data_IF_133760984406
#
_entry.id   IF_133760984406
#
_cell.length_a   1.000
_cell.length_b   1.000
_cell.length_c   1.000
_cell.angle_alpha   90.00
_cell.angle_beta   90.00
_cell.angle_gamma   90.00
#
_symmetry.space_group_name_H-M   'P 1'
#
loop_
_entity.id
_entity.type
_entity.pdbx_description
1 polymer ?
#
# COMPACT_ATOMS: atom_id res chain seq x y z
N UNK A 1 -9.42 41.49 28.44
CA UNK A 1 -8.50 40.07 28.28
C UNK A 1 -7.09 40.55 28.11
N UNK A 2 -6.74 41.61 27.93
CA UNK A 2 -5.05 41.76 28.67
C UNK A 2 -4.67 42.08 29.89
N UNK A 3 -5.14 41.80 31.08
CA UNK A 3 -4.65 41.41 32.04
C UNK A 3 -4.69 39.53 32.81
N UNK A 4 -5.24 39.08 32.10
CA UNK A 4 -5.66 37.74 32.07
C UNK A 4 -4.22 37.22 31.24
N UNK A 5 -4.22 37.73 30.05
CA UNK A 5 -2.79 36.80 28.86
C UNK A 5 -1.65 37.27 29.86
N UNK A 6 -1.41 38.70 30.20
CA UNK A 6 -0.27 39.00 31.35
C UNK A 6 -0.06 37.58 32.65
N UNK A 7 -0.79 37.12 33.19
CA UNK A 7 -0.86 36.25 34.04
C UNK A 7 -0.88 34.93 33.33
N UNK A 8 -1.49 34.59 32.54
CA UNK A 8 -0.89 33.70 31.63
C UNK A 8 0.55 33.22 31.04
N UNK A 9 0.93 34.41 30.29
CA UNK A 9 2.27 34.61 30.15
C UNK A 9 3.20 34.50 30.67
N UNK A 10 3.18 34.86 32.55
CA UNK A 10 3.78 34.67 33.65
C UNK A 10 3.82 32.80 34.28
N UNK A 11 2.79 32.51 33.88
CA UNK A 11 2.70 31.41 34.31
C UNK A 11 3.25 29.97 33.61
N UNK A 12 3.43 30.05 32.37
CA UNK A 12 4.23 29.47 31.32
C UNK A 12 5.42 29.10 31.81
N UNK A 13 6.55 30.04 32.11
CA UNK A 13 7.79 30.17 32.85
C UNK A 13 7.78 29.00 33.78
N UNK A 14 7.06 29.25 34.87
CA UNK A 14 6.85 28.60 36.02
C UNK A 14 6.65 27.33 36.20
N UNK A 15 5.79 26.86 34.84
CA UNK A 15 5.31 25.70 34.96
C UNK A 15 6.50 24.54 34.01
N UNK A 16 6.82 25.63 33.08
CA UNK A 16 7.99 25.18 32.02
C UNK A 16 9.35 24.57 32.87
N UNK A 17 9.85 25.25 33.72
CA UNK A 17 11.51 25.31 34.84
C UNK A 17 10.99 24.32 35.10
N UNK A 18 10.11 23.68 36.01
CA UNK A 18 10.15 21.92 36.59
C UNK A 18 9.97 20.59 36.04
N UNK A 19 9.00 21.20 34.51
CA UNK A 19 9.09 20.03 33.95
C UNK A 19 10.61 20.41 32.73
N UNK A 20 11.48 21.17 32.39
CA UNK A 20 12.53 21.05 31.47
C UNK A 20 14.02 20.25 32.81
N UNK A 21 13.42 20.95 34.38
CA UNK A 21 14.64 20.56 35.22
C UNK A 21 14.23 18.33 35.39
N UNK A 22 13.34 18.70 35.08
CA UNK A 22 12.66 16.81 35.17
C UNK A 22 12.93 15.74 34.14
N UNK A 23 12.81 16.82 33.15
CA UNK A 23 13.53 15.98 31.93
C UNK A 23 14.87 15.76 31.63
N UNK A 24 15.41 17.14 32.00
CA UNK A 24 17.46 17.67 32.32
C UNK A 24 18.02 15.86 32.93
N UNK A 25 17.74 14.96 33.92
CA UNK A 25 18.17 14.18 34.58
C UNK A 25 17.85 12.83 33.76
N UNK A 26 16.90 12.83 33.44
CA UNK A 26 16.31 11.59 32.10
C UNK A 26 17.16 11.97 31.00
N UNK A 27 17.65 12.59 30.42
CA UNK A 27 18.44 12.89 29.39
C UNK A 27 19.87 12.70 29.24
N UNK A 28 20.34 13.43 30.60
CA UNK A 28 21.62 12.82 30.88
C UNK A 28 21.69 11.59 30.87
N UNK A 29 20.93 10.97 31.53
CA UNK A 29 21.48 9.47 31.49
C UNK A 29 20.73 8.60 30.38
N UNK A 30 20.11 8.73 29.34
CA UNK A 30 20.06 8.89 28.14
C UNK A 30 21.39 8.49 27.38
N UNK A 31 21.99 10.58 27.31
CA UNK A 31 23.08 10.56 26.77
C UNK A 31 24.32 9.86 27.14
N UNK A 32 24.50 9.18 28.46
CA UNK A 32 25.82 8.41 28.94
C UNK A 32 25.55 7.36 27.99
N UNK A 33 24.45 6.73 27.93
CA UNK A 33 24.13 5.27 27.54
C UNK A 33 24.17 5.04 25.88
N UNK A 34 23.80 6.60 25.20
CA UNK A 34 23.91 6.42 23.56
C UNK A 34 25.07 6.41 23.28
N UNK A 35 26.12 7.08 24.53
CA UNK A 35 27.74 7.45 23.86
C UNK A 35 28.29 5.93 23.59
N UNK A 36 27.74 5.30 24.63
CA UNK A 36 28.38 4.08 24.85
C UNK A 36 27.69 2.97 23.78
N UNK A 37 26.82 2.76 24.00
CA UNK A 37 25.62 1.72 23.14
C UNK A 37 25.65 1.80 21.68
N UNK A 38 25.72 3.51 21.67
CA UNK A 38 25.03 3.92 20.18
C UNK A 38 26.41 3.99 19.26
N UNK A 39 27.64 4.01 19.76
CA UNK A 39 28.44 4.40 18.61
C UNK A 39 28.92 3.83 18.05
N UNK A 40 29.09 4.18 16.47
CA UNK A 40 29.55 3.48 15.60
C UNK A 40 30.68 2.82 15.61
N UNK A 41 30.98 1.38 15.31
CA UNK A 41 31.78 0.90 15.97
C UNK A 41 33.53 1.10 15.29
N UNK A 42 34.10 0.63 16.16
CA UNK A 42 35.61 1.25 15.46
C UNK A 42 36.26 -0.07 14.48
N UNK A 43 37.52 0.64 13.94
CA UNK A 43 38.07 -0.19 12.94
C UNK A 43 38.40 -1.58 12.55
N UNK A 44 39.06 -1.45 14.30
CA UNK A 44 39.10 -2.96 14.89
C UNK A 44 38.57 -4.12 15.38
N UNK A 45 36.94 -3.45 15.25
CA UNK A 45 35.91 -4.26 15.98
C UNK A 45 35.94 -5.10 14.51
N UNK A 46 35.88 -4.57 13.52
CA UNK A 46 35.30 -5.45 11.96
C UNK A 46 35.55 -6.71 11.98
N UNK A 47 36.87 -6.85 12.61
CA UNK A 47 37.18 -8.39 12.41
C UNK A 47 36.49 -9.92 13.12
N UNK A 48 36.03 -8.69 14.52
CA UNK A 48 35.23 -10.28 15.16
C UNK A 48 33.87 -9.94 14.52
N UNK A 49 32.98 -8.78 13.92
CA UNK A 49 32.15 -8.96 13.17
C UNK A 49 32.23 -9.88 11.96
N UNK A 50 32.69 -10.38 10.82
CA UNK A 50 33.19 -10.92 10.04
C UNK A 50 32.93 -12.31 10.59
N UNK A 51 34.06 -12.66 11.14
CA UNK A 51 33.77 -13.92 12.04
C UNK A 51 32.69 -14.20 12.86
N UNK A 52 31.68 -13.68 13.02
CA UNK A 52 30.46 -13.48 14.13
C UNK A 52 29.32 -14.19 13.09
N UNK A 53 29.00 -13.33 11.68
CA UNK A 53 28.30 -13.68 10.68
C UNK A 53 28.72 -15.10 9.84
N UNK A 54 30.09 -15.20 9.52
CA UNK A 54 30.61 -16.73 9.07
C UNK A 54 30.56 -17.88 9.77
N UNK A 55 30.26 -17.67 11.26
CA UNK A 55 29.93 -18.51 12.13
C UNK A 55 28.25 -18.86 12.28
N UNK A 56 27.27 -17.61 12.12
CA UNK A 56 26.22 -17.95 11.79
C UNK A 56 25.78 -18.70 10.32
N UNK A 57 26.38 -18.01 9.30
CA UNK A 57 25.88 -18.67 7.70
C UNK A 57 26.03 -20.45 8.10
N UNK A 58 27.10 -20.40 8.58
CA UNK A 58 27.76 -22.29 8.80
C UNK A 58 27.10 -23.18 9.98
N UNK A 59 26.27 -22.48 10.30
CA UNK A 59 25.08 -23.09 11.84
C UNK A 59 23.83 -23.07 11.55
N UNK A 60 23.58 -21.92 10.54
CA UNK A 60 21.93 -21.98 9.66
C UNK A 60 22.77 -22.87 8.92
N UNK A 61 23.70 -22.87 7.38
CA UNK A 61 23.73 -24.34 6.53
C UNK A 61 23.81 -25.47 6.98
N UNK A 62 24.03 -26.12 8.44
CA UNK A 62 24.17 -27.26 9.08
C UNK A 62 22.83 -27.49 9.98
N UNK A 63 22.04 -26.68 9.65
CA UNK A 63 20.57 -27.17 9.94
C UNK A 63 20.70 -27.02 11.95
N UNK A 64 21.76 -26.43 12.57
CA UNK A 64 21.61 -26.51 13.85
C UNK A 64 20.66 -25.49 14.65
N UNK A 65 20.01 -24.12 14.20
CA UNK A 65 18.97 -23.38 14.04
C UNK A 65 17.52 -24.37 14.82
N UNK A 66 17.68 -25.21 13.96
CA UNK A 66 16.42 -26.20 15.06
C UNK A 66 16.27 -26.98 16.52
N UNK A 67 17.37 -26.62 16.98
CA UNK A 67 17.66 -27.27 18.19
C UNK A 67 17.71 -25.79 19.15
N UNK A 68 17.36 -24.91 18.74
CA UNK A 68 17.17 -23.82 19.39
C UNK A 68 16.50 -23.59 20.41
N UNK A 69 16.31 -23.19 21.82
CA UNK A 69 14.82 -23.41 22.79
C UNK A 69 14.41 -22.06 22.51
N UNK A 70 13.27 -22.01 22.75
CA UNK A 70 11.83 -20.95 22.69
C UNK A 70 12.82 -19.77 23.27
N UNK A 71 12.82 -19.37 24.09
CA UNK A 71 13.40 -18.52 25.00
C UNK A 71 14.90 -17.77 24.11
N UNK A 72 16.01 -18.61 23.50
CA UNK A 72 16.65 -17.92 22.78
C UNK A 72 16.59 -17.39 22.02
N UNK A 73 15.55 -18.59 21.16
CA UNK A 73 14.86 -18.11 19.79
C UNK A 73 14.31 -16.20 19.67
N UNK A 74 13.07 -16.81 20.83
CA UNK A 74 12.82 -15.24 20.99
C UNK A 74 13.15 -13.91 21.55
N UNK A 75 14.68 -14.15 22.23
CA UNK A 75 15.33 -12.91 21.89
C UNK A 75 16.03 -12.70 20.99
N UNK A 76 16.13 -13.41 20.29
CA UNK A 76 17.24 -13.29 19.24
C UNK A 76 16.16 -12.36 18.14
N UNK A 77 14.45 -13.33 18.02
CA UNK A 77 13.95 -12.64 16.98
C UNK A 77 13.46 -10.90 17.75
N UNK A 78 13.69 -10.94 19.44
CA UNK A 78 13.54 -9.16 19.23
C UNK A 78 14.75 -8.66 19.39
N UNK A 79 15.74 -9.07 19.22
CA UNK A 79 17.06 -7.96 18.86
C UNK A 79 17.08 -7.99 17.13
N UNK A 80 16.52 -9.21 16.96
CA UNK A 80 16.33 -8.56 14.92
C UNK A 80 15.03 -7.50 14.71
N UNK A 81 14.33 -7.78 15.46
CA UNK A 81 13.14 -6.39 15.03
C UNK A 81 13.61 -5.40 15.78
N UNK A 82 14.80 -5.13 16.82
CA UNK A 82 15.21 -3.83 17.09
C UNK A 82 15.91 -3.27 15.74
N UNK A 83 17.35 -3.92 15.26
CA UNK A 83 17.91 -3.69 13.93
C UNK A 83 16.90 -3.09 12.66
N UNK A 84 15.49 -4.36 12.53
CA UNK A 84 14.95 -3.83 11.55
C UNK A 84 14.20 -2.20 11.62
N UNK A 85 13.68 -2.02 12.72
CA UNK A 85 13.38 -0.47 13.37
C UNK A 85 14.45 0.41 13.10
N UNK A 86 15.71 0.15 13.26
CA UNK A 86 16.90 1.40 13.21
C UNK A 86 17.27 1.39 11.24
N UNK A 87 16.82 0.35 10.82
CA UNK A 87 16.66 0.42 9.49
C UNK A 87 15.96 1.20 8.51
N UNK A 88 14.18 1.15 9.49
CA UNK A 88 13.24 2.03 9.14
C UNK A 88 13.36 3.48 9.63
N UNK A 89 13.90 3.96 10.34
CA UNK A 89 14.46 5.29 11.20
C UNK A 89 15.58 5.71 10.40
N UNK A 90 16.19 4.91 9.91
CA UNK A 90 16.99 5.84 8.62
C UNK A 90 16.27 5.94 7.11
N UNK A 91 15.51 4.88 7.12
CA UNK A 91 14.57 5.11 5.82
C UNK A 91 13.76 6.46 5.85
N UNK A 92 13.28 6.71 7.38
CA UNK A 92 12.75 8.18 7.84
C UNK A 92 13.23 9.45 7.43
N UNK A 93 14.37 8.87 8.00
CA UNK A 93 15.63 10.55 7.80
C UNK A 93 16.04 10.48 6.27
N UNK A 94 16.28 9.37 5.41
CA UNK A 94 16.65 9.06 4.14
C UNK A 94 15.57 10.10 3.14
N UNK A 95 14.41 9.51 3.70
CA UNK A 95 12.86 10.18 3.06
C UNK A 95 12.79 11.64 3.70
N UNK A 96 13.09 12.23 4.32
CA UNK A 96 12.57 13.00 5.44
C UNK A 96 11.51 13.65 5.65
N UNK A 97 10.41 12.11 5.61
CA UNK A 97 9.42 12.28 6.16
C UNK A 97 9.04 11.20 7.18
N UNK A 98 8.39 11.21 7.63
CA UNK A 98 7.84 10.60 8.88
C UNK A 98 7.12 9.70 8.38
N UNK A 99 5.90 10.10 7.76
CA UNK A 99 4.74 9.98 7.30
C UNK A 99 4.25 10.08 5.39
N UNK A 100 5.28 8.87 4.46
CA UNK A 100 4.77 8.43 3.39
C UNK A 100 5.85 9.08 2.33
N UNK A 101 6.19 8.98 1.26
CA UNK A 101 7.39 9.67 0.43
C UNK A 101 6.20 10.99 -0.03
N UNK A 102 7.02 12.28 0.03
CA UNK A 102 6.55 13.83 -0.20
C UNK A 102 7.13 13.81 -1.59
N UNK A 103 5.65 13.62 -2.94
CA UNK A 103 6.21 13.79 -3.93
C UNK A 103 6.44 15.13 -4.33
N UNK A 104 7.77 15.72 -4.49
CA UNK A 104 8.14 16.89 -5.27
C UNK A 104 9.30 17.76 -4.29
N UNK A 105 10.42 16.99 -4.00
CA UNK A 105 11.67 16.87 -3.76
C UNK A 105 12.17 16.23 -4.70
N UNK A 106 12.63 16.58 -5.66
CA UNK A 106 13.64 15.95 -6.96
C UNK A 106 13.62 16.78 -7.75
N UNK A 107 14.74 18.27 -6.83
CA UNK A 107 15.32 19.00 -7.71
C UNK A 107 16.23 19.27 -7.40
N UNK A 108 17.65 18.55 -7.37
CA UNK A 108 19.10 18.76 -7.44
C UNK A 108 19.94 18.37 -6.70
N UNK A 109 19.92 17.26 -5.52
CA UNK A 109 20.86 16.87 -4.63
C UNK A 109 20.93 15.37 -5.29
N UNK A 110 22.46 15.50 -5.69
CA UNK A 110 22.85 14.16 -5.55
C UNK A 110 22.65 13.11 -4.58
N UNK A 111 22.19 11.90 -4.90
CA UNK A 111 20.96 11.57 -3.83
C UNK A 111 22.70 10.65 -2.96
N UNK A 112 22.75 10.48 -1.84
CA UNK A 112 23.89 9.72 -0.83
C UNK A 112 23.61 7.98 -0.83
N UNK A 113 22.72 7.94 -1.24
CA UNK A 113 22.17 6.81 -0.79
C UNK A 113 23.16 5.33 -1.75
N UNK A 114 23.85 5.68 -2.51
CA UNK A 114 24.63 5.10 -3.14
C UNK A 114 26.14 4.35 -2.42
N UNK A 115 26.27 5.31 -1.25
CA UNK A 115 27.18 5.52 -0.56
C UNK A 115 27.21 4.66 0.43
N UNK A 116 25.80 4.94 0.96
CA UNK A 116 25.36 4.01 2.63
C UNK A 116 25.22 3.13 2.54
N UNK A 117 24.64 2.65 1.80
CA UNK A 117 23.91 1.17 1.03
C UNK A 117 25.50 0.08 1.51
N UNK A 118 26.38 0.49 -0.06
CA UNK A 118 27.79 0.11 0.46
C UNK A 118 28.74 0.02 1.68
N UNK A 119 28.75 0.70 2.53
CA UNK A 119 29.19 0.80 4.01
C UNK A 119 27.97 0.20 5.37
N UNK A 120 27.54 0.25 5.23
CA UNK A 120 26.31 -0.93 5.87
C UNK A 120 25.98 -2.21 5.67
N UNK A 121 26.43 -2.41 4.52
CA UNK A 121 26.44 -3.92 4.16
C UNK A 121 27.65 -4.94 4.93
N UNK A 122 28.98 -3.85 5.55
CA UNK A 122 29.67 -4.20 6.16
C UNK A 122 29.32 -4.16 7.73
N UNK A 123 28.72 -3.50 8.20
CA UNK A 123 28.09 -3.57 9.68
C UNK A 123 26.95 -4.43 9.97
N UNK A 124 26.62 -5.06 9.18
CA UNK A 124 25.46 -5.87 9.55
C UNK A 124 25.68 -6.97 10.69
N UNK A 125 26.88 -7.36 10.68
CA UNK A 125 27.30 -8.63 11.58
C UNK A 125 27.63 -7.86 13.32
N UNK A 126 27.67 -6.83 13.89
CA UNK A 126 28.39 -7.02 15.11
C UNK A 126 27.16 -6.92 16.00
N UNK A 127 26.01 -6.61 15.63
CA UNK A 127 24.89 -6.93 17.28
C UNK A 127 24.45 -8.16 17.30
N UNK A 128 24.83 -9.38 16.63
CA UNK A 128 25.00 -10.59 16.94
C UNK A 128 25.95 -10.96 18.15
N UNK A 129 26.32 -10.83 19.65
CA UNK A 129 27.11 -11.36 19.96
C UNK A 129 28.55 -10.92 20.45
N UNK A 130 28.06 -10.56 21.52
CA UNK A 130 28.83 -10.53 22.75
C UNK A 130 28.35 -10.58 24.18
N UNK A 131 28.05 -12.29 24.23
CA UNK A 131 28.07 -13.25 25.22
C UNK A 131 27.87 -14.22 24.93
N UNK A 132 28.32 -15.29 24.36
CA UNK A 132 28.45 -16.74 24.58
C UNK A 132 30.27 -17.27 25.04
N UNK A 133 30.53 -16.66 26.12
CA UNK A 133 31.72 -17.61 26.20
C UNK A 133 30.92 -18.53 27.89
N UNK A 134 31.18 -19.61 27.45
CA UNK A 134 30.35 -21.21 28.63
C UNK A 134 30.59 -21.08 30.04
N UNK A 135 30.42 -21.59 30.64
CA UNK A 135 29.90 -23.32 30.40
C UNK A 135 28.54 -23.49 31.72
N UNK A 136 28.30 -24.83 31.44
CA UNK A 136 27.45 -25.92 32.28
C UNK A 136 25.92 -26.03 32.37
N UNK A 137 25.83 -27.01 32.54
CA UNK A 137 24.61 -27.93 32.03
C UNK A 137 23.78 -28.21 33.73
N UNK A 138 22.85 -27.96 34.32
CA UNK A 138 21.71 -28.96 34.47
C UNK A 138 20.84 -29.34 34.23
N UNK A 139 20.54 -30.33 33.06
CA UNK A 139 19.36 -31.27 33.06
C UNK A 139 18.23 -31.17 34.39
N UNK A 140 16.99 -30.91 33.82
CA UNK A 140 15.75 -31.27 34.74
C UNK A 140 14.81 -30.67 33.70
N UNK A 141 13.39 -31.64 33.85
CA UNK A 141 12.93 -31.89 33.06
C UNK A 141 11.71 -30.77 32.73
N UNK A 142 10.87 -30.55 31.75
CA UNK A 142 9.35 -30.08 31.67
C UNK A 142 9.03 -29.59 30.49
N UNK A 143 8.26 -31.14 29.98
CA UNK A 143 7.09 -31.03 28.88
C UNK A 143 7.94 -30.75 27.49
N UNK A 144 8.42 -31.66 27.01
CA UNK A 144 8.44 -31.80 25.62
C UNK A 144 7.04 -31.70 25.03
N UNK A 145 6.44 -30.93 24.22
CA UNK A 145 5.31 -31.12 23.33
C UNK A 145 5.62 -31.85 21.85
N UNK A 146 5.74 -32.80 22.04
CA UNK A 146 5.69 -33.74 20.72
C UNK A 146 5.13 -33.20 19.63
N UNK A 147 6.51 -33.51 18.70
CA UNK A 147 6.13 -32.65 17.33
C UNK A 147 5.07 -33.77 16.43
N UNK A 148 4.38 -34.51 16.89
CA UNK A 148 3.48 -35.34 16.70
C UNK A 148 2.13 -34.80 16.42
N UNK A 149 2.26 -33.87 17.92
CA UNK A 149 1.04 -32.87 17.81
C UNK A 149 0.71 -31.99 16.90
N UNK A 150 2.19 -31.21 16.47
CA UNK A 150 1.99 -30.03 15.64
C UNK A 150 1.63 -30.61 14.23
N UNK A 151 2.35 -31.53 13.84
CA UNK A 151 2.09 -32.26 12.17
C UNK A 151 0.46 -32.68 12.23
N UNK A 152 0.03 -33.52 13.34
CA UNK A 152 -1.51 -34.08 13.44
C UNK A 152 -2.67 -32.72 13.52
N UNK A 153 -1.62 -31.39 13.92
CA UNK A 153 -3.11 -30.49 13.83
C UNK A 153 -2.58 -29.51 12.68
N UNK A 154 -1.71 -29.99 11.95
CA UNK A 154 -1.31 -29.46 10.31
C UNK A 154 -2.07 -29.83 9.59
N UNK A 155 -1.67 -31.57 9.54
CA UNK A 155 -2.92 -32.18 8.63
C UNK A 155 -4.28 -31.87 8.68
N UNK A 156 -5.08 -31.28 9.84
CA UNK A 156 -6.22 -31.45 10.03
C UNK A 156 -6.53 -29.82 9.51
N UNK A 157 -5.68 -29.00 9.63
CA UNK A 157 -5.75 -27.40 8.86
C UNK A 157 -5.66 -27.86 7.86
N UNK A 158 -4.69 -28.81 6.74
CA UNK A 158 -5.12 -29.18 5.74
C UNK A 158 -5.65 -29.49 4.82
N UNK A 159 -6.89 -30.38 5.91
CA UNK A 159 -8.04 -30.81 5.21
C UNK A 159 -8.96 -29.95 5.28
N UNK A 160 -9.48 -28.95 6.10
CA UNK A 160 -10.19 -28.29 6.39
C UNK A 160 -10.22 -26.98 5.39
N UNK A 161 -8.78 -26.56 4.96
CA UNK A 161 -8.92 -25.93 3.70
C UNK A 161 -9.38 -26.68 2.75
N UNK A 162 -8.92 -27.89 2.22
CA UNK A 162 -9.58 -28.28 1.29
C UNK A 162 -11.29 -28.31 1.19
N UNK A 163 -11.71 -28.65 2.13
CA UNK A 163 -13.17 -28.78 2.31
C UNK A 163 -13.73 -27.69 2.37
N UNK A 164 -13.21 -26.29 2.76
CA UNK A 164 -13.34 -24.85 2.37
C UNK A 164 -13.72 -24.35 0.98
N UNK A 165 -12.50 -25.06 0.01
CA UNK A 165 -12.15 -24.55 -1.26
C UNK A 165 -13.15 -25.25 -2.27
N UNK A 166 -13.34 -26.38 -1.77
CA UNK A 166 -14.38 -27.15 -3.20
C UNK A 166 -16.31 -26.62 -2.72
N UNK A 167 -16.36 -25.96 -1.28
CA UNK A 167 -17.31 -25.48 -0.99
C UNK A 167 -17.62 -24.19 -1.92
N UNK A 168 -16.42 -23.59 -1.93
CA UNK A 168 -16.03 -22.22 -2.44
C UNK A 168 -16.50 -22.18 -4.22
N UNK A 169 -16.36 -23.55 -4.65
CA UNK A 169 -16.23 -23.64 -6.10
C UNK A 169 -17.91 -23.78 -6.60
N UNK A 170 -18.66 -24.54 -5.27
CA UNK A 170 -19.91 -24.90 -5.37
C UNK A 170 -20.85 -23.60 -5.39
N UNK A 171 -20.85 -22.35 -4.88
CA UNK A 171 -21.09 -21.59 -3.96
C UNK A 171 -20.90 -20.49 -5.48
N UNK A 172 -19.99 -20.49 -6.42
CA UNK A 172 -19.47 -19.11 -7.26
C UNK A 172 -20.28 -19.67 -8.49
N UNK A 173 -20.96 -20.80 -8.72
CA UNK A 173 -22.09 -20.89 -10.54
C UNK A 173 -23.70 -21.04 -9.86
N UNK A 174 -23.66 -20.57 -8.69
CA UNK A 174 -25.69 -20.67 -8.29
C UNK A 174 -25.56 -18.18 -8.07
N UNK A 175 -24.93 -17.87 -8.45
CA UNK A 175 -25.67 -16.80 -8.27
C UNK A 175 -25.47 -15.45 -9.44
N UNK A 176 -25.50 -15.70 -10.55
CA UNK A 176 -25.79 -15.10 -11.70
C UNK A 176 -27.23 -15.26 -12.35
N UNK A 177 -27.76 -14.68 -11.34
CA UNK A 177 -29.17 -14.40 -11.90
C UNK A 177 -29.71 -13.33 -11.50
N UNK A 178 -30.30 -12.23 -11.53
CA UNK A 178 -31.12 -11.88 -11.10
C UNK A 178 -30.23 -9.85 -10.35
N UNK A 179 -30.10 -9.26 -11.61
CA UNK A 179 -30.41 -7.93 -12.00
C UNK A 179 -31.59 -8.16 -12.62
N UNK A 180 -32.73 -6.74 -12.49
CA UNK A 180 -33.59 -7.47 -12.87
C UNK A 180 -33.58 -6.56 -14.26
N UNK A 181 -34.02 -7.16 -15.52
CA UNK A 181 -33.58 -6.79 -16.74
C UNK A 181 -34.62 -5.52 -16.67
N UNK A 182 -33.95 -4.06 -16.91
CA UNK A 182 -34.47 -3.06 -18.19
C UNK A 182 -34.95 -3.68 -19.37
N UNK A 183 -36.29 -2.90 -19.14
CA UNK A 183 -37.43 -4.12 -20.02
C UNK A 183 -36.74 -3.52 -21.55
N UNK A 184 -35.75 -3.74 -22.13
CA UNK A 184 -35.55 -3.43 -23.80
C UNK A 184 -36.95 -3.68 -24.41
N UNK A 185 -37.49 -2.64 -24.65
CA UNK A 185 -38.20 -2.37 -25.61
C UNK A 185 -37.69 -2.59 -27.17
N UNK A 186 -37.15 -3.68 -27.73
CA UNK A 186 -36.69 -4.04 -28.65
C UNK A 186 -38.05 -3.58 -29.52
N UNK A 187 -38.19 -2.60 -30.06
CA UNK A 187 -38.67 -2.13 -31.05
C UNK A 187 -38.24 -2.78 -32.17
N UNK A 188 -38.86 -3.00 -33.45
CA UNK A 188 -38.83 -3.91 -34.47
C UNK A 188 -37.44 -2.82 -35.89
N UNK A 189 -36.82 -4.16 -36.35
CA UNK A 189 -36.23 -3.28 -37.04
C UNK A 189 -36.64 -2.56 -37.94
N UNK A 190 -36.33 -1.41 -38.16
CA UNK A 190 -36.42 -0.59 -39.40
C UNK A 190 -35.15 -0.49 -40.05
N UNK A 191 -34.31 -1.24 -40.92
CA UNK A 191 -32.97 -1.46 -41.35
C UNK A 191 -32.73 0.11 -41.93
N UNK A 192 -32.34 1.26 -41.09
CA UNK A 192 -31.50 2.22 -41.63
C UNK A 192 -30.19 1.66 -40.83
N UNK A 193 -29.05 1.68 -41.14
CA UNK A 193 -27.75 1.12 -40.44
C UNK A 193 -27.53 2.75 -40.03
N UNK A 194 -27.46 2.80 -38.82
CA UNK A 194 -26.84 4.50 -38.47
C UNK A 194 -24.73 4.46 -39.13
N UNK A 195 -25.16 4.86 -40.12
CA UNK A 195 -23.83 5.19 -40.36
C UNK A 195 -23.25 6.50 -39.85
N UNK A 196 -22.59 6.21 -38.67
CA UNK A 196 -21.70 7.50 -38.14
C UNK A 196 -20.94 8.00 -39.01
N UNK A 197 -21.19 9.32 -39.17
CA UNK A 197 -19.94 10.18 -39.97
C UNK A 197 -18.32 9.88 -39.27
N UNK A 198 -17.42 10.22 -40.02
CA UNK A 198 -15.96 9.79 -39.77
C UNK A 198 -15.72 11.06 -38.69
N UNK A 199 -15.70 12.40 -38.65
CA UNK A 199 -15.89 13.08 -37.60
C UNK A 199 -17.33 13.28 -36.61
N UNK A 200 -17.29 13.41 -35.01
CA UNK A 200 -18.18 12.90 -34.54
C UNK A 200 -17.87 14.27 -33.88
N UNK A 201 -18.85 14.41 -32.95
CA UNK A 201 -18.77 15.62 -32.18
C UNK A 201 -19.92 15.40 -31.11
N UNK A 202 -18.96 15.48 -29.69
CA UNK A 202 -19.71 14.70 -28.49
C UNK A 202 -20.01 16.05 -27.40
N UNK A 203 -20.82 15.71 -26.67
CA UNK A 203 -21.51 16.69 -25.22
C UNK A 203 -21.33 15.67 -24.36
N UNK A 204 -20.08 15.76 -23.33
CA UNK A 204 -19.97 15.17 -22.41
C UNK A 204 -20.56 15.82 -21.03
N UNK A 205 -21.99 15.94 -20.63
CA UNK A 205 -22.19 16.42 -19.44
C UNK A 205 -21.47 18.07 -19.60
N UNK A 206 -21.89 18.84 -20.78
CA UNK A 206 -21.75 20.20 -21.25
C UNK A 206 -20.29 20.42 -21.56
N UNK A 207 -19.39 19.19 -21.76
CA UNK A 207 -18.01 19.79 -22.77
C UNK A 207 -17.74 19.05 -23.71
N UNK A 208 -18.07 19.89 -24.58
CA UNK A 208 -17.88 19.46 -26.12
C UNK A 208 -16.38 19.01 -26.80
N UNK A 209 -16.47 17.59 -27.43
CA UNK A 209 -15.35 16.95 -27.97
C UNK A 209 -15.29 16.59 -29.39
N UNK A 210 -14.75 16.77 -30.15
CA UNK A 210 -14.66 16.57 -31.40
C UNK A 210 -13.34 15.41 -31.72
N UNK A 211 -13.86 14.03 -32.08
CA UNK A 211 -12.87 13.16 -32.49
C UNK A 211 -13.65 12.35 -33.67
N UNK A 212 -12.58 11.26 -33.98
CA UNK A 212 -13.23 10.76 -35.13
C UNK A 212 -13.91 8.82 -34.70
N UNK A 213 -14.85 8.59 -35.40
CA UNK A 213 -15.25 7.23 -35.54
C UNK A 213 -13.85 5.91 -34.90
N UNK A 214 -13.12 6.17 -35.83
CA UNK A 214 -12.14 5.41 -35.36
C UNK A 214 -11.38 5.24 -34.27
N UNK A 215 -11.27 6.49 -33.67
CA UNK A 215 -10.83 6.63 -32.22
C UNK A 215 -11.64 6.01 -31.62
N UNK A 216 -13.14 6.10 -31.19
CA UNK A 216 -14.13 6.11 -30.68
C UNK A 216 -14.14 4.38 -30.58
N UNK A 217 -13.55 3.64 -31.99
CA UNK A 217 -13.66 2.08 -31.82
C UNK A 217 -12.14 1.88 -31.95
N UNK A 218 -11.20 2.37 -31.42
CA UNK A 218 -9.96 2.11 -31.15
C UNK A 218 -9.72 0.37 -30.08
N UNK A 219 -10.72 0.55 -29.18
CA UNK A 219 -10.88 -0.45 -28.35
C UNK A 219 -12.44 -1.14 -28.16
N UNK A 220 -12.74 -2.32 -28.93
CA UNK A 220 -13.68 -2.91 -29.02
C UNK A 220 -14.60 -3.64 -27.83
N UNK A 221 -13.97 -3.91 -26.70
CA UNK A 221 -14.66 -4.05 -24.99
C UNK A 221 -14.91 -2.66 -24.60
N UNK A 222 -15.09 -1.26 -24.96
CA UNK A 222 -15.01 -0.48 -24.40
C UNK A 222 -16.32 -0.43 -24.71
N UNK A 223 -16.80 0.61 -23.65
CA UNK A 223 -17.86 1.05 -23.97
C UNK A 223 -18.24 1.89 -25.18
N UNK A 224 -17.33 2.98 -24.93
CA UNK A 224 -17.53 3.50 -26.15
C UNK A 224 -17.45 3.25 -27.95
N UNK A 225 -16.75 1.73 -27.79
CA UNK A 225 -16.77 1.12 -28.93
C UNK A 225 -18.42 0.61 -28.89
N UNK A 226 -19.05 0.17 -28.09
CA UNK A 226 -20.88 -0.13 -28.15
C UNK A 226 -21.98 0.69 -28.64
N UNK A 227 -21.08 1.37 -27.54
CA UNK A 227 -22.22 2.75 -27.94
C UNK A 227 -22.07 3.14 -29.94
N UNK A 228 -21.28 3.43 -30.26
CA UNK A 228 -20.65 3.40 -31.49
C UNK A 228 -20.61 2.43 -32.68
N UNK A 229 -21.46 1.47 -32.34
CA UNK A 229 -21.75 0.28 -33.05
C UNK A 229 -22.47 0.33 -34.01
N UNK A 230 -23.45 1.18 -33.74
CA UNK A 230 -24.89 1.26 -35.03
C UNK A 230 -25.41 0.42 -34.60
N UNK A 231 -25.72 -0.09 -33.51
CA UNK A 231 -27.02 -1.03 -32.69
C UNK A 231 -27.64 -0.10 -31.85
N UNK A 232 -27.60 1.07 -30.96
CA UNK A 232 -27.82 1.92 -30.48
C UNK A 232 -28.19 3.51 -31.54
N UNK A 233 -29.46 3.93 -30.57
CA UNK A 233 -30.00 4.65 -30.93
C UNK A 233 -29.62 6.04 -29.31
N UNK A 234 -28.62 6.89 -30.17
CA UNK A 234 -28.26 7.62 -29.40
C UNK A 234 -28.33 8.92 -29.13
N UNK A 235 -29.13 9.75 -27.83
CA UNK A 235 -29.57 10.87 -27.64
C UNK A 235 -28.59 12.25 -28.11
N UNK A 236 -29.18 12.62 -28.75
CA UNK A 236 -28.71 14.52 -29.43
C UNK A 236 -29.09 15.74 -28.49
N UNK A 237 -28.43 16.60 -28.30
CA UNK A 237 -28.75 17.71 -27.83
C UNK A 237 -29.00 18.83 -28.82
N UNK A 238 -29.65 19.91 -28.64
CA UNK A 238 -30.51 20.66 -29.22
C UNK A 238 -29.47 21.40 -30.53
N UNK A 239 -27.96 21.12 -30.28
CA UNK A 239 -26.96 21.78 -31.26
C UNK A 239 -26.92 20.37 -32.59
N UNK A 240 -27.53 19.33 -31.96
CA UNK A 240 -27.29 17.88 -32.56
C UNK A 240 -25.94 17.06 -32.81
N UNK A 241 -25.37 17.32 -31.57
CA UNK A 241 -23.80 16.36 -30.95
C UNK A 241 -24.68 15.52 -29.76
N UNK A 242 -23.49 14.14 -30.19
CA UNK A 242 -24.08 13.01 -29.20
C UNK A 242 -23.92 13.04 -27.66
N UNK A 243 -25.12 13.49 -26.95
CA UNK A 243 -25.15 13.27 -25.82
C UNK A 243 -24.74 12.18 -24.86
N UNK A 244 -23.40 12.82 -23.70
CA UNK A 244 -23.39 11.38 -22.87
C UNK A 244 -23.38 12.20 -21.26
N UNK A 245 -24.25 11.46 -20.41
CA UNK A 245 -24.60 11.87 -19.23
C UNK A 245 -23.33 11.46 -18.36
N UNK A 246 -22.47 12.14 -18.73
CA UNK A 246 -21.02 12.02 -17.58
C UNK A 246 -20.57 13.46 -17.43
N UNK A 247 -19.37 13.27 -16.59
CA UNK A 247 -18.90 14.55 -16.16
C UNK A 247 -17.34 14.67 -17.80
N UNK A 248 -17.42 15.60 -18.47
CA UNK A 248 -16.48 15.50 -19.13
C UNK A 248 -15.13 16.08 -18.53
N UNK A 249 -14.83 16.67 -17.37
CA UNK A 249 -13.84 17.32 -17.16
C UNK A 249 -12.28 16.59 -17.74
N UNK A 250 -12.61 15.29 -17.03
CA UNK A 250 -11.49 14.11 -17.22
C UNK A 250 -11.57 13.50 -18.87
N UNK A 251 -12.80 13.88 -19.46
CA UNK A 251 -12.60 12.96 -20.83
C UNK A 251 -11.92 13.33 -22.01
N UNK A 252 -10.88 14.25 -21.71
CA UNK A 252 -9.91 14.90 -23.08
C UNK A 252 -8.76 13.96 -22.42
N UNK A 253 -8.64 13.44 -21.00
CA UNK A 253 -7.53 12.19 -20.93
C UNK A 253 -8.26 10.95 -21.37
N UNK A 254 -9.35 10.51 -21.11
CA UNK A 254 -10.02 9.32 -22.06
C UNK A 254 -9.23 9.21 -23.31
N UNK A 255 -9.78 10.85 -24.28
CA UNK A 255 -9.11 10.45 -25.75
C UNK A 255 -8.20 10.70 -26.06
N UNK A 256 -7.26 11.14 -25.01
CA UNK A 256 -5.87 10.99 -25.60
C UNK A 256 -5.32 9.93 -25.42
N UNK A 257 -5.40 9.01 -24.34
CA UNK A 257 -5.31 7.81 -23.88
C UNK A 257 -5.60 6.74 -25.55
N UNK A 258 -6.75 7.16 -25.67
CA UNK A 258 -7.18 6.49 -26.70
C UNK A 258 -6.52 6.28 -28.73
N UNK A 259 -6.20 7.71 -28.41
CA UNK A 259 -5.39 8.50 -29.83
C UNK A 259 -3.70 8.13 -29.66
N UNK A 260 -2.97 8.78 -28.59
CA UNK A 260 -1.79 7.72 -28.52
C UNK A 260 -1.71 7.07 -27.69
N UNK A 261 -2.41 6.31 -26.69
CA UNK A 261 -1.89 5.97 -25.51
C UNK A 261 -0.62 6.79 -24.40
N UNK A 262 -1.29 7.95 -24.17
CA UNK A 262 -0.89 8.60 -23.26
C UNK A 262 -1.58 8.78 -21.97
N UNK A 263 -0.46 8.19 -21.09
CA UNK A 263 -0.96 8.19 -19.69
C UNK A 263 -1.00 10.05 -19.21
N UNK A 264 -2.14 9.85 -18.30
CA UNK A 264 -2.87 11.00 -17.76
C UNK A 264 -2.13 11.09 -16.54
N UNK A 265 -1.69 12.47 -16.20
CA UNK A 265 -0.91 13.33 -14.98
C UNK A 265 -1.14 12.53 -13.60
N UNK A 266 0.09 12.44 -12.92
CA UNK A 266 -0.70 11.55 -11.19
C UNK A 266 -1.72 12.12 -10.50
N UNK A 267 -1.77 13.41 -10.87
CA UNK A 267 -2.44 14.67 -10.19
C UNK A 267 -4.09 14.46 -10.40
N UNK A 268 -4.70 14.02 -11.55
CA UNK A 268 -5.90 13.79 -11.92
C UNK A 268 -5.93 12.26 -12.39
N UNK A 269 -4.99 11.22 -11.80
CA UNK A 269 -4.66 9.82 -12.21
C UNK A 269 -6.55 9.11 -11.31
N UNK A 270 -6.31 9.56 -10.40
CA UNK A 270 -7.93 8.72 -9.68
C UNK A 270 -9.19 9.70 -10.46
N UNK A 271 -9.22 10.71 -10.63
CA UNK A 271 -10.26 10.56 -11.45
C UNK A 271 -10.79 10.19 -12.74
N UNK A 272 -9.50 9.99 -13.70
CA UNK A 272 -9.62 9.52 -15.05
C UNK A 272 -9.29 7.81 -14.66
N UNK A 273 -9.43 7.31 -13.39
CA UNK A 273 -9.37 5.85 -13.52
C UNK A 273 -10.84 5.80 -13.51
N UNK A 274 -12.33 6.48 -12.62
CA UNK A 274 -12.95 6.55 -12.56
C UNK A 274 -13.84 6.25 -13.69
N UNK A 275 -13.35 7.63 -14.90
CA UNK A 275 -13.85 7.69 -15.93
C UNK A 275 -13.69 6.31 -16.73
N UNK A 276 -12.41 5.56 -16.48
CA UNK A 276 -11.82 4.55 -17.20
C UNK A 276 -12.45 3.27 -17.05
N UNK A 277 -13.05 3.05 -15.78
CA UNK A 277 -13.79 2.36 -15.35
C UNK A 277 -15.39 2.46 -15.69
N UNK A 278 -15.64 3.44 -15.38
CA UNK A 278 -16.88 3.90 -16.27
C UNK A 278 -17.27 3.42 -18.02
N UNK A 279 -15.87 3.88 -18.70
CA UNK A 279 -16.20 3.32 -20.23
C UNK A 279 -15.23 2.33 -20.53
N UNK A 280 -15.23 1.30 -19.62
CA UNK A 280 -14.66 0.55 -19.48
C UNK A 280 -13.54 -0.10 -20.24
N UNK A 281 -12.23 0.73 -20.11
CA UNK A 281 -11.18 0.91 -20.96
C UNK A 281 -10.26 0.28 -20.56
N UNK A 282 -10.07 -1.21 -20.34
CA UNK A 282 -9.56 -2.31 -19.69
C UNK A 282 -7.81 -1.93 -20.02
N UNK A 283 -7.68 -1.73 -20.87
CA UNK A 283 -5.87 -1.51 -21.28
C UNK A 283 -5.12 0.07 -20.29
N UNK A 284 -6.19 1.00 -19.90
CA UNK A 284 -5.56 2.41 -19.41
C UNK A 284 -6.12 2.01 -17.84
N UNK A 285 -6.94 1.23 -17.48
CA UNK A 285 -7.18 0.92 -15.84
C UNK A 285 -6.11 0.04 -15.59
N UNK A 286 -5.58 -1.18 -16.60
CA UNK A 286 -4.32 -1.78 -15.99
C UNK A 286 -3.33 -0.98 -16.15
N UNK A 287 -3.10 -0.34 -16.77
CA UNK A 287 -1.62 0.76 -16.70
C UNK A 287 -1.84 1.99 -15.49
N UNK A 288 -3.02 2.48 -15.26
CA UNK A 288 -2.80 2.91 -14.06
C UNK A 288 -3.01 2.27 -12.49
N UNK A 289 -3.47 1.20 -12.30
CA UNK A 289 -3.18 0.02 -11.22
C UNK A 289 -1.15 -0.28 -11.26
N UNK A 290 -0.97 -0.47 -12.47
CA UNK A 290 0.59 -0.73 -12.16
C UNK A 290 1.61 0.80 -12.19
N UNK A 291 1.59 1.75 -13.00
CA UNK A 291 1.84 2.41 -12.76
C UNK A 291 1.97 3.85 -11.76
N UNK A 292 0.81 3.93 -11.47
CA UNK A 292 0.03 5.01 -10.97
C UNK A 292 0.26 5.09 -9.43
N UNK A 293 1.26 5.56 -8.51
CA UNK A 293 1.33 5.39 -6.98
C UNK A 293 -0.08 5.71 -6.29
N UNK A 294 -0.93 6.76 -7.17
CA UNK A 294 -2.17 7.33 -6.14
C UNK A 294 -3.41 6.04 -6.13
N UNK A 295 -3.20 5.84 -7.57
CA UNK A 295 -4.10 4.35 -8.01
C UNK A 295 -3.73 2.46 -7.04
N UNK A 296 -2.63 2.55 -6.92
CA UNK A 296 -1.89 1.53 -6.17
C UNK A 296 -2.33 1.42 -4.69
N UNK A 297 -2.20 3.15 -4.18
CA UNK A 297 -2.67 3.15 -2.79
C UNK A 297 -4.03 2.99 -2.54
N UNK A 298 -4.69 3.70 -3.40
CA UNK A 298 -6.61 3.20 -3.32
C UNK A 298 -6.47 2.01 -3.65
N UNK A 299 -6.37 1.03 -4.37
CA UNK A 299 -6.31 -0.15 -4.68
C UNK A 299 -6.13 -1.28 -3.48
N UNK A 300 -5.08 -0.72 -2.73
CA UNK A 300 -4.16 -1.68 -2.17
C UNK A 300 -5.39 -1.40 -0.32
N UNK A 301 -5.97 -0.08 -0.67
CA UNK A 301 -6.64 0.23 1.08
C UNK A 301 -8.40 -0.69 0.60
N UNK A 302 -8.93 -0.95 -1.12
CA UNK A 302 -10.01 -1.02 -1.13
C UNK A 302 -9.95 -2.83 -1.12
N UNK A 303 -8.81 -2.91 -1.02
CA UNK A 303 -8.73 -4.77 -0.92
C UNK A 303 -8.64 -5.05 0.47
N UNK A 304 -7.45 -3.93 1.05
CA UNK A 304 -7.42 -4.55 2.57
C UNK A 304 -8.94 -4.08 3.53
N UNK A 305 -9.83 -3.43 2.80
CA UNK A 305 -11.28 -2.82 3.42
C UNK A 305 -11.74 -4.12 3.62
N UNK A 306 -11.89 -5.27 2.54
CA UNK A 306 -13.00 -6.56 2.02
C UNK A 306 -12.45 -7.22 2.53
N UNK A 307 -10.66 -7.84 3.17
CA UNK A 307 -10.22 -8.39 4.28
C UNK A 307 -10.93 -8.36 5.38
N UNK A 308 -11.14 -7.11 6.25
CA UNK A 308 -11.73 -7.03 7.48
C UNK A 308 -13.66 -7.02 7.38
N UNK A 309 -13.63 -7.97 8.36
CA UNK A 309 -15.08 -8.53 8.93
C UNK A 309 -15.82 -7.38 9.28
N UNK A 310 -17.06 -6.63 8.85
CA UNK A 310 -17.75 -5.86 9.47
C UNK A 310 -16.86 -4.24 9.89
N UNK A 311 -15.70 -4.03 8.84
CA UNK A 311 -14.74 -3.05 8.73
C UNK A 311 -15.85 -1.59 8.69
N UNK A 312 -17.34 -1.44 8.19
CA UNK A 312 -17.84 -0.13 7.65
C UNK A 312 -18.26 0.15 9.55
N UNK A 313 -19.04 -1.08 10.19
CA UNK A 313 -19.21 -1.03 11.56
C UNK A 313 -18.27 -0.65 12.48
N UNK A 314 -16.98 -0.82 12.58
CA UNK A 314 -15.76 -0.15 13.25
C UNK A 314 -15.58 0.89 12.70
N UNK A 315 -15.63 1.27 11.57
CA UNK A 315 -15.17 2.59 11.47
C UNK A 315 -16.06 3.75 11.90
N UNK A 316 -17.40 2.86 11.34
CA UNK A 316 -18.23 4.30 12.28
C UNK A 316 -18.57 4.50 13.62
N UNK A 317 -18.37 3.44 14.44
CA UNK A 317 -17.87 3.39 15.87
C UNK A 317 -17.28 4.09 16.37
N UNK A 318 -15.50 4.11 15.87
CA UNK A 318 -14.50 4.73 16.09
C UNK A 318 -14.69 6.60 15.76
N UNK A 319 -15.56 7.17 14.71
CA UNK A 319 -15.63 8.48 14.11
C UNK A 319 -16.91 8.41 15.25
N UNK A 320 -17.69 7.96 15.76
CA UNK A 320 -18.77 8.03 16.66
C UNK A 320 -18.04 8.66 18.11
N UNK A 321 -17.36 7.75 18.66
CA UNK A 321 -16.40 7.50 20.17
C UNK A 321 -15.46 8.78 19.79
N UNK A 322 -15.31 9.57 18.41
CA UNK A 322 -13.95 10.58 18.65
C UNK A 322 -14.44 12.02 18.23
N UNK A 323 -16.05 12.10 18.12
CA UNK A 323 -17.19 13.16 18.22
C UNK A 323 -17.62 13.31 19.53
N UNK A 324 -17.46 12.56 20.51
CA UNK A 324 -17.66 12.89 21.75
C UNK A 324 -16.43 13.38 22.64
#
# INVERSE_FOLDING_TARGET
MAAIANRVSALVPKLALPIARYGQSKLSRFWYFARVELRPPMPNEFGQIQQGVQQIVKSASTGAWRQLTVKQFSLNALVGLEVMFWFYIGECIGRGSIIGYRPGRSEGIPAPYKYFIYVMAADMNETFMIRTSTPEIPTDDSEVVSMDKVQNTLSQIQLKTKLSDEQSEHCVQTHRHQTPPMELVILPKTQDEITFPNVIDLNVGGYHYTTSLSTLRKYDDSMLAVMFSGRYHLVRDEEGHIFIDRDGSQFGHILNYIRSDQMPPESVALDVLREAEFFCISSLIAKLESSSPCVISLRRRESFRRLIPDYEHMKMDIINRSAE
#
